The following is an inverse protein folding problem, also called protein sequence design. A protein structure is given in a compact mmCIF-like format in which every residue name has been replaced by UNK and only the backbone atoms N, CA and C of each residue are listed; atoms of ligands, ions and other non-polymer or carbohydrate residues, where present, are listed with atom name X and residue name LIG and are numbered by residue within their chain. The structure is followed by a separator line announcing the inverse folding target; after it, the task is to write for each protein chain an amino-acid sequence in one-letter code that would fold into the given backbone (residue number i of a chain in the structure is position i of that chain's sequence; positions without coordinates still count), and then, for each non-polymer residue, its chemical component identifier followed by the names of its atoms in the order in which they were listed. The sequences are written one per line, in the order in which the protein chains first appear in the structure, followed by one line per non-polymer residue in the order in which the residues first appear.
data_IF_008621876050
#
_entry.id   IF_008621876050
#
_cell.length_a   1.000
_cell.length_b   1.000
_cell.length_c   1.000
_cell.angle_alpha   90.00
_cell.angle_beta   90.00
_cell.angle_gamma   90.00
#
_symmetry.space_group_name_H-M   'P 1'
#
loop_
_entity.id
_entity.type
_entity.pdbx_description
1 polymer ?
#
# COMPACT_ATOMS: atom_id res chain seq x y z
N UNK A 1 20.72 29.31 22.46
CA UNK A 1 20.75 28.97 20.93
C UNK A 1 20.91 27.36 20.73
N UNK A 2 20.76 26.32 21.52
CA UNK A 2 20.28 25.14 21.29
C UNK A 2 19.10 24.76 21.22
N UNK A 3 17.75 25.19 21.66
CA UNK A 3 16.20 24.67 21.57
C UNK A 3 15.47 24.84 20.77
N UNK A 4 15.98 25.69 19.46
CA UNK A 4 15.36 26.32 18.82
C UNK A 4 15.78 25.02 17.16
N UNK A 5 16.99 24.84 17.23
CA UNK A 5 17.53 23.36 16.10
C UNK A 5 16.79 22.37 16.44
N UNK A 6 16.62 21.63 18.11
CA UNK A 6 16.00 20.70 17.64
C UNK A 6 14.53 20.69 17.75
N UNK A 7 13.80 21.64 17.92
CA UNK A 7 12.45 22.05 17.55
C UNK A 7 11.81 21.52 16.13
N UNK A 8 13.01 22.86 15.32
CA UNK A 8 12.66 22.17 14.26
C UNK A 8 12.99 21.29 12.85
N UNK A 9 14.40 20.10 13.67
CA UNK A 9 14.52 18.91 13.22
C UNK A 9 13.20 17.81 13.64
N UNK A 10 12.68 18.13 14.61
CA UNK A 10 11.87 17.27 15.08
C UNK A 10 10.23 17.64 14.04
N UNK A 11 10.26 18.89 13.98
CA UNK A 11 9.13 19.29 13.04
C UNK A 11 9.35 18.96 11.50
N UNK A 12 10.56 18.63 11.35
CA UNK A 12 11.33 17.76 9.54
C UNK A 12 10.98 16.46 9.58
N UNK A 13 11.46 15.42 10.77
CA UNK A 13 10.82 14.38 11.04
C UNK A 13 9.87 14.06 10.59
N UNK A 14 8.36 15.17 11.37
CA UNK A 14 7.28 14.90 11.25
C UNK A 14 6.43 15.29 9.94
N UNK A 15 6.74 16.12 8.86
CA UNK A 15 6.69 16.51 8.15
C UNK A 15 6.92 15.24 7.21
N UNK A 16 7.84 14.94 6.95
CA UNK A 16 7.92 13.55 6.25
C UNK A 16 6.84 12.54 6.32
N UNK A 17 6.15 12.23 7.88
CA UNK A 17 5.43 10.92 8.28
C UNK A 17 4.15 11.74 7.54
N UNK A 18 3.96 13.03 7.22
CA UNK A 18 2.47 13.87 7.30
C UNK A 18 2.41 13.47 5.85
N UNK A 19 3.45 13.69 4.83
CA UNK A 19 3.80 13.98 3.69
C UNK A 19 3.69 12.74 2.55
N UNK A 20 3.27 11.89 3.12
CA UNK A 20 2.54 10.67 2.39
C UNK A 20 1.11 10.41 2.68
N UNK A 21 0.21 11.04 3.39
CA UNK A 21 -1.14 11.32 3.46
C UNK A 21 -1.63 12.12 2.73
N UNK A 22 -1.32 12.85 1.96
CA UNK A 22 -1.60 13.47 0.69
C UNK A 22 -1.82 13.00 -0.70
N UNK A 23 -2.48 12.70 -0.90
CA UNK A 23 -2.70 12.01 -2.48
C UNK A 23 -2.53 13.34 -3.24
N UNK A 24 -0.83 13.13 -3.22
CA UNK A 24 -0.12 13.99 -4.39
C UNK A 24 -0.22 12.79 -5.47
N UNK A 25 -0.96 13.00 -6.59
CA UNK A 25 -1.07 12.29 -7.98
C UNK A 25 0.13 12.27 -8.27
N UNK A 26 0.79 10.70 -8.11
CA UNK A 26 1.75 10.50 -9.07
C UNK A 26 2.06 10.34 -10.75
N UNK A 27 2.11 11.47 -10.83
CA UNK A 27 2.48 12.06 -12.64
C UNK A 27 3.58 11.55 -12.78
N UNK A 28 3.18 10.30 -12.89
CA UNK A 28 4.17 9.34 -13.89
C UNK A 28 4.80 9.87 -14.98
N UNK A 29 4.47 10.75 -15.56
CA UNK A 29 5.46 11.43 -16.48
C UNK A 29 6.90 11.37 -16.64
N UNK A 30 7.50 10.51 -16.50
CA UNK A 30 9.02 10.83 -17.49
C UNK A 30 9.10 11.42 -18.35
N UNK A 31 8.88 12.70 -17.94
CA UNK A 31 9.16 14.05 -18.80
C UNK A 31 10.73 13.90 -19.96
N UNK A 32 10.63 13.24 -21.00
CA UNK A 32 12.28 13.81 -21.99
C UNK A 32 12.52 15.29 -21.37
N UNK A 33 13.48 15.79 -20.71
CA UNK A 33 14.32 16.58 -20.33
C UNK A 33 13.91 17.27 -21.58
N UNK A 34 13.20 18.65 -21.12
CA UNK A 34 13.11 19.81 -22.33
C UNK A 34 13.61 19.96 -23.30
N UNK A 35 14.72 19.20 -24.53
CA UNK A 35 15.57 19.47 -25.01
C UNK A 35 15.78 21.17 -25.99
N UNK A 36 14.63 21.57 -25.55
CA UNK A 36 14.40 23.18 -26.80
C UNK A 36 14.86 23.88 -25.19
N UNK A 37 14.89 23.61 -23.63
CA UNK A 37 15.71 24.59 -22.96
C UNK A 37 17.09 24.63 -23.24
N UNK A 38 17.86 26.33 -23.78
CA UNK A 38 19.06 26.40 -23.84
C UNK A 38 19.63 26.69 -22.31
N UNK A 39 20.87 25.76 -22.57
CA UNK A 39 21.36 24.77 -21.17
C UNK A 39 21.99 26.51 -20.99
N UNK A 40 22.56 26.30 -19.34
CA UNK A 40 22.80 27.83 -19.01
C UNK A 40 24.58 27.18 -19.35
N UNK A 41 25.62 27.39 -20.03
CA UNK A 41 27.07 26.96 -20.34
C UNK A 41 27.98 28.32 -19.77
N UNK A 42 27.40 29.17 -18.43
CA UNK A 42 28.13 30.40 -17.94
C UNK A 42 28.94 28.98 -16.79
N UNK A 43 30.24 29.14 -16.56
CA UNK A 43 30.60 28.69 -15.84
C UNK A 43 30.78 29.76 -14.77
N UNK A 44 30.59 30.62 -14.95
CA UNK A 44 30.64 32.30 -13.43
C UNK A 44 29.16 31.79 -12.73
N UNK A 45 28.12 30.90 -13.21
CA UNK A 45 26.99 30.61 -12.68
C UNK A 45 27.06 29.30 -10.99
N UNK A 46 26.87 29.90 -10.80
CA UNK A 46 26.93 28.77 -9.29
C UNK A 46 26.25 27.28 -9.64
N UNK A 47 25.37 27.68 -9.96
CA UNK A 47 24.40 26.12 -10.91
C UNK A 47 25.29 25.34 -11.43
N UNK A 48 26.09 25.98 -12.49
CA UNK A 48 26.79 25.18 -13.46
C UNK A 48 28.14 24.93 -12.80
N UNK A 49 28.60 25.77 -12.09
CA UNK A 49 30.05 24.84 -11.15
C UNK A 49 29.69 23.75 -10.63
N UNK A 50 28.75 23.97 -9.89
CA UNK A 50 28.33 22.95 -8.56
C UNK A 50 27.81 21.82 -9.83
N UNK A 51 27.32 21.47 -11.25
CA UNK A 51 26.88 20.56 -11.86
C UNK A 51 28.28 19.92 -12.61
N UNK A 52 29.08 20.91 -12.56
CA UNK A 52 30.44 20.24 -13.49
C UNK A 52 31.28 19.52 -12.56
N UNK A 53 31.15 19.69 -11.19
CA UNK A 53 31.74 18.76 -10.14
C UNK A 53 31.01 17.01 -9.93
N UNK A 54 29.83 17.33 -10.62
CA UNK A 54 28.99 15.53 -10.58
C UNK A 54 29.62 14.80 -12.08
N UNK A 55 30.30 13.80 -11.98
CA UNK A 55 31.13 13.20 -13.03
C UNK A 55 30.37 11.44 -12.71
N UNK A 56 31.00 11.46 -14.04
CA UNK A 56 30.34 9.87 -14.59
C UNK A 56 30.96 8.69 -13.80
N UNK A 57 32.39 9.58 -13.54
CA UNK A 57 33.27 8.49 -13.22
C UNK A 57 32.72 8.42 -11.87
N UNK A 58 32.59 9.28 -10.56
CA UNK A 58 32.58 9.17 -9.79
C UNK A 58 31.31 9.04 -8.97
N UNK A 59 30.32 8.75 -9.88
CA UNK A 59 29.38 7.89 -10.04
C UNK A 59 29.20 6.62 -10.06
N UNK A 60 29.89 6.05 -10.99
CA UNK A 60 30.20 4.84 -11.20
C UNK A 60 30.97 4.00 -9.84
N UNK A 61 32.38 5.17 -9.14
CA UNK A 61 32.36 4.43 -7.90
C UNK A 61 31.31 4.23 -6.47
N UNK A 62 30.71 4.80 -6.68
CA UNK A 62 29.38 4.63 -5.43
C UNK A 62 28.35 3.51 -5.94
N UNK A 63 28.23 3.61 -7.65
CA UNK A 63 27.27 2.84 -7.76
C UNK A 63 27.97 0.74 -8.03
N UNK A 64 29.11 1.06 -8.10
CA UNK A 64 30.09 0.11 -7.97
C UNK A 64 30.05 -1.11 -6.84
N UNK A 65 30.10 -0.01 -5.88
CA UNK A 65 30.11 -0.56 -4.36
C UNK A 65 28.48 -0.99 -3.73
N UNK A 66 27.67 0.09 -3.91
CA UNK A 66 26.41 -0.19 -3.65
C UNK A 66 25.56 -1.10 -4.59
N UNK A 67 26.10 -1.40 -5.86
CA UNK A 67 25.55 -2.58 -6.54
C UNK A 67 26.59 -3.78 -5.96
N UNK A 68 27.05 -3.87 -5.58
CA UNK A 68 28.27 -5.32 -5.36
C UNK A 68 27.58 -6.40 -4.68
N UNK A 69 28.34 -7.46 -4.39
CA UNK A 69 27.42 -8.74 -4.06
C UNK A 69 27.77 -8.60 -2.95
N UNK A 70 28.31 -8.14 -2.36
CA UNK A 70 28.93 -7.79 -0.78
C UNK A 70 27.68 -7.20 -0.73
N UNK A 71 27.30 -6.13 -1.08
CA UNK A 71 25.82 -5.75 -0.43
C UNK A 71 24.73 -6.27 -0.37
N UNK A 72 24.78 -7.54 -1.66
CA UNK A 72 23.81 -8.62 -1.12
C UNK A 72 22.31 -8.01 -2.09
N UNK A 73 22.32 -7.06 -2.71
CA UNK A 73 20.85 -6.56 -3.26
C UNK A 73 20.13 -5.70 -2.06
N UNK A 74 20.83 -5.16 -1.21
CA UNK A 74 20.09 -4.14 0.16
C UNK A 74 18.96 -4.29 0.30
N UNK A 75 18.38 -5.15 0.71
CA UNK A 75 16.78 -5.52 0.84
C UNK A 75 16.52 -4.91 2.17
N UNK A 76 15.41 -4.59 2.52
CA UNK A 76 15.05 -3.97 3.93
C UNK A 76 15.27 -4.77 4.79
N UNK A 77 15.71 -4.41 5.87
CA UNK A 77 16.00 -5.45 7.15
C UNK A 77 16.64 -6.31 7.24
N UNK A 78 17.84 -6.29 6.15
CA UNK A 78 19.14 -7.23 5.88
C UNK A 78 20.88 -6.81 5.99
N UNK A 79 21.85 -7.24 6.56
CA UNK A 79 22.73 -6.81 6.47
C UNK A 79 23.04 -5.73 5.51
N UNK A 80 23.12 -6.23 4.08
CA UNK A 80 23.50 -5.35 3.09
C UNK A 80 22.56 -3.94 3.05
N UNK A 81 21.55 -3.56 3.32
CA UNK A 81 20.25 -3.03 4.17
C UNK A 81 21.50 -1.80 4.99
N UNK A 82 21.92 -2.43 5.89
CA UNK A 82 22.60 -1.72 6.84
C UNK A 82 24.09 -0.86 6.33
N UNK A 83 24.77 -1.89 5.60
CA UNK A 83 25.49 -1.60 5.15
C UNK A 83 25.91 -0.31 4.22
N UNK A 84 24.90 -0.34 2.90
CA UNK A 84 24.43 0.90 2.32
C UNK A 84 24.08 1.65 3.13
N UNK A 85 23.54 1.56 4.14
CA UNK A 85 22.90 3.15 5.22
C UNK A 85 24.62 3.48 5.86
N UNK A 86 25.73 2.90 6.67
CA UNK A 86 26.80 2.72 6.78
C UNK A 86 27.54 4.02 5.54
N UNK A 87 27.77 3.34 4.78
CA UNK A 87 28.69 3.69 3.49
C UNK A 87 27.72 4.95 3.22
N UNK A 88 26.65 5.54 3.09
CA UNK A 88 26.02 6.83 2.61
C UNK A 88 26.68 7.52 3.97
N UNK A 89 25.68 7.24 4.93
CA UNK A 89 26.21 8.07 6.25
C UNK A 89 27.47 8.66 6.02
N UNK A 90 28.61 7.56 5.92
CA UNK A 90 30.23 7.72 5.68
C UNK A 90 30.72 8.83 4.73
N UNK A 91 29.98 8.99 3.53
CA UNK A 91 30.43 9.59 2.69
C UNK A 91 29.73 11.47 2.92
N UNK A 92 28.80 11.29 3.58
CA UNK A 92 27.97 12.86 4.12
C UNK A 92 29.17 13.04 5.14
N UNK A 93 29.52 11.97 6.12
CA UNK A 93 30.32 12.85 7.26
C UNK A 93 31.56 12.61 6.68
N UNK A 94 32.02 12.39 5.82
CA UNK A 94 33.76 12.92 4.91
C UNK A 94 33.47 14.23 4.50
N UNK A 95 32.47 14.43 3.94
CA UNK A 95 32.04 15.29 3.15
C UNK A 95 31.79 16.86 4.28
N UNK A 96 31.46 16.39 6.28
CA UNK A 96 31.27 17.18 6.92
C UNK A 96 30.11 17.88 6.80
N UNK A 97 29.05 17.24 6.45
CA UNK A 97 27.88 17.78 6.37
C UNK A 97 27.11 17.28 7.84
N UNK A 98 26.47 18.26 8.34
CA UNK A 98 25.65 18.54 9.62
C UNK A 98 25.17 17.14 9.86
N UNK A 99 24.77 16.59 10.91
CA UNK A 99 24.42 15.39 11.37
C UNK A 99 23.01 16.17 12.46
N UNK A 100 21.81 16.12 11.98
CA UNK A 100 21.13 16.11 12.68
C UNK A 100 19.82 15.44 12.89
N UNK A 101 19.95 14.28 13.19
CA UNK A 101 19.19 13.26 14.47
C UNK A 101 20.34 12.77 15.03
N UNK A 102 19.81 13.77 16.90
CA UNK A 102 20.45 13.16 18.12
C UNK A 102 22.22 12.93 17.67
N UNK A 103 22.92 13.58 17.30
CA UNK A 103 23.95 13.63 17.22
C UNK A 103 24.33 12.56 16.10
N UNK A 104 23.42 12.17 14.81
CA UNK A 104 23.67 11.33 13.52
C UNK A 104 22.93 11.51 12.28
N UNK A 105 23.15 10.54 11.50
CA UNK A 105 22.74 10.78 9.93
C UNK A 105 21.02 10.11 10.16
N UNK A 106 20.75 9.24 11.06
CA UNK A 106 19.88 8.10 11.11
C UNK A 106 18.68 8.55 11.94
N UNK A 107 17.77 8.31 10.80
CA UNK A 107 16.16 8.62 11.30
C UNK A 107 15.87 6.89 10.88
N UNK A 108 15.42 6.19 12.09
CA UNK A 108 14.85 4.97 12.75
C UNK A 108 13.37 5.05 12.07
N UNK A 109 12.67 3.65 10.95
CA UNK A 109 11.92 3.27 10.21
C UNK A 109 11.28 2.27 10.69
N UNK A 110 10.00 1.89 11.43
CA UNK A 110 9.50 0.53 11.50
C UNK A 110 8.95 0.13 10.13
N UNK A 111 8.92 -1.02 9.85
CA UNK A 111 7.69 -1.71 8.73
C UNK A 111 7.08 -2.68 9.72
N UNK A 112 5.87 -3.32 9.13
CA UNK A 112 5.48 -4.58 9.27
C UNK A 112 5.28 -5.22 8.27
N UNK A 113 5.76 -6.18 8.16
CA UNK A 113 5.87 -7.40 6.87
C UNK A 113 4.52 -8.68 7.49
N UNK A 114 3.80 -8.71 6.80
CA UNK A 114 2.55 -9.17 6.75
C UNK A 114 2.04 -10.16 6.09
N UNK A 115 1.92 -11.51 6.45
CA UNK A 115 1.54 -12.79 5.46
C UNK A 115 0.55 -13.82 6.53
N UNK A 116 -0.01 -14.66 5.45
CA UNK A 116 -0.46 -15.29 5.97
C UNK A 116 -0.29 -17.06 6.45
N UNK A 117 -0.26 -16.84 7.84
CA UNK A 117 0.52 -18.68 8.22
C UNK A 117 -0.97 -19.54 7.93
N UNK A 118 -2.01 -19.01 7.88
CA UNK A 118 -3.14 -19.97 7.60
C UNK A 118 -3.85 -19.06 6.73
N UNK A 119 -4.64 -19.82 5.37
CA UNK A 119 -5.72 -19.06 5.12
C UNK A 119 -6.87 -19.91 4.22
N UNK A 120 -7.69 -20.96 4.68
CA UNK A 120 -8.48 -21.53 4.25
C UNK A 120 -9.74 -21.63 4.42
N UNK A 121 -10.62 -21.95 3.63
CA UNK A 121 -12.19 -21.80 3.32
C UNK A 121 -12.39 -22.77 2.93
N UNK A 122 -14.09 -23.78 4.02
CA UNK A 122 -14.53 -24.36 3.75
C UNK A 122 -15.72 -24.17 3.35
N UNK A 123 -16.79 -24.61 2.25
CA UNK A 123 -18.28 -24.81 2.68
C UNK A 123 -18.40 -25.64 2.15
N UNK A 124 -19.79 -26.45 2.98
CA UNK A 124 -20.19 -27.71 3.16
C UNK A 124 -19.10 -28.67 3.33
N UNK A 125 -18.36 -28.58 3.92
CA UNK A 125 -17.41 -29.97 3.70
C UNK A 125 -16.22 -29.93 2.99
N UNK A 126 -16.61 -28.42 1.62
CA UNK A 126 -15.73 -28.64 0.44
C UNK A 126 -14.56 -27.46 1.13
N UNK A 127 -13.22 -28.20 0.15
CA UNK A 127 -11.89 -27.32 0.59
C UNK A 127 -12.11 -26.22 -0.70
N UNK A 128 -11.91 -24.77 -0.30
CA UNK A 128 -11.67 -23.84 -1.21
C UNK A 128 -10.04 -23.68 -1.55
N UNK A 129 -9.63 -23.50 -2.58
CA UNK A 129 -8.63 -22.98 -2.77
C UNK A 129 -8.04 -21.06 -2.64
N UNK A 130 -7.05 -21.02 -1.83
CA UNK A 130 -7.03 -19.56 -2.01
C UNK A 130 -5.73 -19.07 -3.59
N UNK A 131 -6.08 -17.88 -3.82
CA UNK A 131 -5.66 -17.67 -5.37
C UNK A 131 -5.86 -18.25 -6.47
N UNK A 132 -7.33 -19.21 -6.48
CA UNK A 132 -7.89 -19.45 -7.40
C UNK A 132 -9.33 -19.36 -7.26
N UNK A 133 -9.77 -19.72 -5.48
CA UNK A 133 -11.13 -19.78 -5.70
C UNK A 133 -11.54 -18.51 -5.02
N UNK A 134 -10.63 -17.92 -3.93
CA UNK A 134 -10.90 -16.66 -3.37
C UNK A 134 -9.76 -15.77 -3.12
N UNK A 135 -9.38 -14.72 -2.61
CA UNK A 135 -8.42 -13.86 -2.13
C UNK A 135 -8.65 -13.61 -0.97
N UNK A 136 -7.54 -12.86 -0.42
CA UNK A 136 -7.70 -12.18 1.01
C UNK A 136 -6.37 -11.40 1.00
N UNK A 137 -6.40 -10.32 1.60
CA UNK A 137 -4.98 -9.27 1.42
C UNK A 137 -4.63 -9.39 3.35
N UNK A 138 -3.45 -9.90 3.36
CA UNK A 138 -3.45 -10.15 5.01
C UNK A 138 -2.96 -8.40 5.69
N UNK A 139 -2.26 -7.66 4.60
CA UNK A 139 -2.10 -6.34 5.36
C UNK A 139 -4.10 -5.41 5.77
N UNK A 140 -5.28 -5.76 4.86
CA UNK A 140 -6.33 -5.41 5.08
C UNK A 140 -7.29 -6.40 5.51
N UNK A 141 -7.24 -7.51 5.89
CA UNK A 141 -7.60 -8.37 6.79
C UNK A 141 -7.51 -9.19 8.25
N UNK A 142 -8.27 -9.01 9.13
CA UNK A 142 -7.59 -9.47 10.14
C UNK A 142 -7.69 -10.98 10.61
N UNK A 143 -7.13 -11.44 11.66
CA UNK A 143 -7.22 -12.99 12.04
C UNK A 143 -9.14 -13.29 12.30
N UNK A 144 -9.15 -14.63 11.51
CA UNK A 144 -10.36 -14.86 11.79
C UNK A 144 -10.73 -16.84 11.74
N UNK A 145 -10.79 -17.22 13.00
CA UNK A 145 -10.71 -18.38 13.05
C UNK A 145 -12.99 -18.81 13.57
N UNK A 146 -13.52 -19.24 12.59
CA UNK A 146 -15.00 -19.59 13.00
C UNK A 146 -16.10 -20.61 12.01
N UNK A 147 -16.79 -20.78 12.44
CA UNK A 147 -17.93 -21.73 11.44
C UNK A 147 -19.43 -20.22 12.03
N UNK A 148 -19.99 -20.57 10.52
CA UNK A 148 -21.36 -19.92 10.25
C UNK A 148 -22.07 -21.14 9.56
N UNK A 149 -23.33 -20.99 10.31
CA UNK A 149 -24.21 -22.15 9.37
C UNK A 149 -25.47 -21.27 8.42
N UNK A 150 -25.39 -19.90 8.78
CA UNK A 150 -26.13 -19.22 7.79
C UNK A 150 -24.59 -17.60 7.09
N UNK A 151 -25.23 -17.42 6.22
CA UNK A 151 -24.72 -16.56 5.51
C UNK A 151 -25.55 -15.44 4.82
N UNK A 152 -25.57 -14.29 5.04
CA UNK A 152 -26.82 -13.19 4.83
C UNK A 152 -26.23 -12.46 3.49
N UNK A 153 -26.80 -12.65 2.42
CA UNK A 153 -26.71 -11.71 1.21
C UNK A 153 -27.64 -10.27 1.26
N UNK A 154 -26.60 -9.31 1.13
CA UNK A 154 -26.73 -8.00 1.87
C UNK A 154 -26.46 -7.35 0.28
N UNK A 155 -27.32 -7.68 -0.66
CA UNK A 155 -27.36 -6.79 -1.82
C UNK A 155 -25.85 -6.34 -2.93
N UNK A 156 -25.78 -4.93 -2.09
CA UNK A 156 -24.59 -4.12 -3.12
C UNK A 156 -23.48 -3.97 -1.29
N UNK A 157 -24.05 -4.23 -0.27
CA UNK A 157 -23.57 -3.69 0.99
C UNK A 157 -23.03 -2.16 1.17
N UNK A 158 -23.58 -1.48 0.70
CA UNK A 158 -24.00 0.44 0.22
C UNK A 158 -24.53 0.59 2.00
N UNK A 159 -24.55 1.61 2.48
CA UNK A 159 -24.84 2.10 3.69
C UNK A 159 -24.70 3.88 3.46
N UNK A 160 -25.47 4.28 2.46
CA UNK A 160 -25.93 5.85 1.88
C UNK A 160 -27.33 6.22 2.94
N UNK A 161 -27.51 7.45 2.62
CA UNK A 161 -28.57 8.25 3.41
C UNK A 161 -29.78 8.11 1.95
N UNK A 162 -29.55 7.77 0.77
CA UNK A 162 -30.40 7.57 -0.45
C UNK A 162 -30.69 6.06 -0.66
N UNK A 163 -29.85 5.06 -0.21
CA UNK A 163 -29.50 4.05 -0.44
C UNK A 163 -28.79 3.22 0.68
N UNK A 164 -29.45 2.32 1.49
CA UNK A 164 -28.51 1.95 2.50
C UNK A 164 -29.12 -0.08 2.57
N UNK A 165 -28.74 -0.83 2.50
CA UNK A 165 -28.45 -2.25 2.65
C UNK A 165 -28.66 -2.83 3.68
N UNK A 166 -28.30 -2.21 4.97
CA UNK A 166 -28.39 -2.12 6.03
C UNK A 166 -29.32 -1.72 6.99
N UNK A 167 -30.90 -0.71 6.18
CA UNK A 167 -31.83 -0.38 6.40
C UNK A 167 -32.69 -1.56 7.12
N UNK A 168 -33.21 -1.57 8.56
CA UNK A 168 -33.68 -2.82 8.91
C UNK A 168 -33.53 -4.20 9.20
N UNK A 169 -31.94 -4.22 8.43
CA UNK A 169 -31.22 -5.83 8.48
C UNK A 169 -30.36 -6.09 9.52
N UNK A 170 -30.65 -7.43 10.31
CA UNK A 170 -29.65 -7.86 11.44
C UNK A 170 -28.94 -8.31 10.89
N UNK A 171 -27.52 -7.36 10.89
CA UNK A 171 -26.29 -7.68 10.49
C UNK A 171 -24.91 -8.24 11.85
N UNK A 172 -25.13 -7.79 12.61
CA UNK A 172 -23.88 -7.80 13.83
C UNK A 172 -23.82 -9.26 13.68
N UNK A 173 -22.20 -9.70 13.93
CA UNK A 173 -21.97 -11.02 14.31
C UNK A 173 -22.27 -12.04 12.75
N UNK A 174 -22.82 -11.53 12.09
CA UNK A 174 -23.32 -12.33 10.51
C UNK A 174 -21.85 -12.49 9.66
N UNK A 175 -21.69 -13.46 9.04
CA UNK A 175 -21.61 -13.16 7.81
C UNK A 175 -22.17 -12.76 6.46
N UNK A 176 -21.94 -11.82 5.74
CA UNK A 176 -22.55 -10.95 4.45
C UNK A 176 -22.18 -11.40 3.56
N UNK A 177 -23.12 -11.51 2.19
CA UNK A 177 -22.56 -11.69 1.00
C UNK A 177 -22.79 -10.83 -0.31
N UNK A 178 -22.51 -9.97 -0.50
CA UNK A 178 -22.40 -8.56 -1.35
C UNK A 178 -21.78 -8.83 -2.84
N UNK A 179 -22.32 -7.78 -3.54
CA UNK A 179 -22.27 -7.54 -4.80
C UNK A 179 -21.08 -6.50 -5.20
N UNK A 180 -20.21 -6.53 -6.18
CA UNK A 180 -19.72 -5.51 -6.43
C UNK A 180 -20.30 -4.11 -7.14
N UNK A 181 -19.68 -3.39 -7.17
CA UNK A 181 -20.99 -1.72 -7.73
C UNK A 181 -21.82 -1.69 -6.86
N UNK A 182 -22.98 -1.37 -7.62
CA UNK A 182 -24.32 -0.30 -7.20
C UNK A 182 -25.01 -0.48 -8.14
N UNK A 183 -26.39 -0.60 -7.28
CA UNK A 183 -27.82 -0.69 -8.04
C UNK A 183 -27.79 0.17 -9.14
N UNK A 184 -28.73 -0.29 -10.01
CA UNK A 184 -28.68 0.33 -11.29
C UNK A 184 -30.32 0.56 -11.63
N UNK A 185 -30.90 1.30 -12.06
CA UNK A 185 -32.17 1.28 -12.54
C UNK A 185 -31.95 0.89 -14.36
N UNK A 186 -33.08 0.78 -14.45
CA UNK A 186 -33.49 -0.15 -16.13
C UNK A 186 -33.08 0.91 -17.33
N UNK A 187 -33.09 2.34 -17.25
CA UNK A 187 -32.82 3.14 -17.89
C UNK A 187 -30.91 3.44 -17.90
N UNK A 188 -30.57 2.20 -17.55
CA UNK A 188 -28.74 2.74 -16.85
C UNK A 188 -28.37 3.77 -16.08
N UNK A 189 -29.30 4.37 -15.57
CA UNK A 189 -28.82 5.37 -14.38
C UNK A 189 -28.60 4.62 -12.92
N UNK A 190 -27.84 4.91 -11.69
CA UNK A 190 -27.64 4.41 -10.77
C UNK A 190 -28.30 5.04 -9.55
N UNK A 191 -29.10 4.57 -8.68
CA UNK A 191 -30.03 4.99 -7.80
C UNK A 191 -29.30 6.43 -6.76
N UNK A 192 -28.05 5.83 -6.58
CA UNK A 192 -27.24 6.30 -5.60
C UNK A 192 -27.43 8.06 -6.19
N UNK A 193 -26.56 8.22 -7.25
CA UNK A 193 -26.80 9.45 -8.62
C UNK A 193 -27.87 9.86 -9.24
N UNK A 194 -28.64 8.98 -9.49
CA UNK A 194 -29.76 9.19 -10.57
C UNK A 194 -29.01 9.36 -11.97
N UNK A 195 -27.92 9.61 -12.22
CA UNK A 195 -26.82 9.69 -13.74
C UNK A 195 -26.51 8.24 -13.90
N UNK A 196 -25.93 8.19 -15.24
CA UNK A 196 -25.27 7.57 -15.73
C UNK A 196 -23.94 7.46 -14.89
N UNK A 197 -23.55 7.83 -14.18
CA UNK A 197 -21.98 8.01 -13.96
C UNK A 197 -22.43 7.38 -12.22
N UNK A 198 -21.54 6.97 -12.00
CA UNK A 198 -21.43 5.42 -10.75
C UNK A 198 -21.29 6.68 -9.49
N UNK A 199 -21.69 6.44 -8.50
CA UNK A 199 -21.28 7.03 -6.87
C UNK A 199 -19.60 6.84 -6.52
N UNK A 200 -19.08 7.08 -5.40
CA UNK A 200 -18.38 6.31 -5.17
C UNK A 200 -18.41 5.02 -4.19
N UNK A 201 -18.85 4.48 -4.12
CA UNK A 201 -19.59 3.44 -3.57
C UNK A 201 -19.27 2.40 -4.35
N UNK A 202 -19.21 2.72 -5.95
CA UNK A 202 -19.03 1.73 -7.23
C UNK A 202 -17.64 0.51 -7.43
N UNK A 203 -16.61 2.27 -6.96
CA UNK A 203 -15.10 1.44 -6.78
C UNK A 203 -14.24 1.14 -5.58
N UNK A 204 -15.04 2.33 -4.68
CA UNK A 204 -14.70 2.24 -3.26
C UNK A 204 -14.65 1.35 -1.95
N UNK A 205 -14.36 0.03 -2.75
CA UNK A 205 -14.50 -1.07 -1.80
C UNK A 205 -14.66 -1.43 -0.14
N UNK A 206 -13.17 -0.34 0.39
CA UNK A 206 -12.49 0.22 2.02
C UNK A 206 -14.07 0.79 2.57
N UNK A 207 -14.66 1.56 1.86
CA UNK A 207 -16.18 2.22 2.51
C UNK A 207 -16.71 1.23 2.75
N UNK A 208 -17.34 0.40 1.93
CA UNK A 208 -18.11 -0.81 2.21
C UNK A 208 -17.54 -1.38 3.64
N UNK A 209 -16.50 -1.89 3.39
CA UNK A 209 -16.08 -2.68 4.18
C UNK A 209 -15.54 -1.70 5.56
N UNK A 210 -15.65 -0.22 5.78
CA UNK A 210 -15.62 0.47 7.15
C UNK A 210 -17.31 0.28 7.32
N UNK A 211 -17.97 0.30 6.56
CA UNK A 211 -19.64 0.38 7.20
C UNK A 211 -20.14 -0.86 7.99
N UNK A 212 -19.40 -2.25 7.39
CA UNK A 212 -19.44 -3.22 7.66
C UNK A 212 -19.17 -3.29 8.99
N UNK A 213 -17.94 -3.18 8.66
CA UNK A 213 -17.26 -2.76 10.40
C UNK A 213 -18.08 -1.62 11.59
N UNK A 214 -18.40 -0.99 10.87
CA UNK A 214 -19.27 -0.01 11.56
C UNK A 214 -20.82 -0.73 12.25
N UNK A 215 -21.44 -1.64 11.43
CA UNK A 215 -22.41 -2.56 11.88
C UNK A 215 -22.42 -3.67 12.29
N UNK A 216 -20.94 -4.20 12.84
CA UNK A 216 -20.18 -5.25 13.36
C UNK A 216 -20.50 -6.42 12.95
N UNK A 217 -20.40 -6.40 11.28
CA UNK A 217 -20.39 -7.20 10.41
C UNK A 217 -19.30 -7.91 10.84
N UNK A 218 -19.33 -9.32 10.88
CA UNK A 218 -18.41 -10.51 11.57
C UNK A 218 -17.49 -10.62 9.80
N UNK A 219 -17.88 -11.36 8.88
CA UNK A 219 -17.22 -11.30 7.72
C UNK A 219 -17.50 -10.69 6.52
N UNK A 220 -16.71 -10.29 5.30
CA UNK A 220 -17.54 -9.73 4.15
C UNK A 220 -17.07 -10.77 3.02
N UNK A 221 -18.67 -11.21 2.27
CA UNK A 221 -17.43 -12.34 0.94
C UNK A 221 -18.38 -10.80 0.04
N UNK A 222 -17.56 -11.12 -0.92
CA UNK A 222 -17.92 -10.02 -1.82
C UNK A 222 -17.54 -11.28 -3.36
N UNK A 223 -18.70 -11.09 -3.77
CA UNK A 223 -19.00 -11.70 -5.39
C UNK A 223 -17.46 -10.96 -6.14
N UNK A 224 -16.31 -11.61 -7.05
CA UNK A 224 -15.79 -11.02 -7.82
C UNK A 224 -15.50 -11.89 -9.11
N UNK A 225 -16.06 -11.31 -9.94
CA UNK A 225 -16.33 -11.57 -11.61
C UNK A 225 -14.57 -12.14 -12.35
N UNK A 226 -13.82 -11.07 -12.20
CA UNK A 226 -12.59 -10.42 -12.79
C UNK A 226 -11.52 -11.39 -11.52
N UNK A 227 -11.91 -11.87 -10.47
CA UNK A 227 -10.97 -12.53 -9.60
C UNK A 227 -9.45 -13.39 -10.08
N UNK A 228 -9.95 -13.98 -11.45
CA UNK A 228 -7.98 -14.37 -11.76
C UNK A 228 -7.56 -13.30 -12.35
N UNK A 229 -8.26 -12.17 -12.49
CA UNK A 229 -7.10 -11.13 -13.53
C UNK A 229 -6.98 -10.63 -11.86
N UNK A 230 -7.57 -10.28 -10.96
CA UNK A 230 -7.24 -9.55 -9.84
C UNK A 230 -6.01 -10.40 -9.36
N UNK A 231 -5.80 -11.76 -9.11
CA UNK A 231 -4.91 -12.69 -8.02
C UNK A 231 -3.82 -12.16 -9.41
N UNK A 232 -3.48 -12.34 -10.98
CA UNK A 232 -2.63 -11.85 -11.65
C UNK A 232 -2.18 -10.41 -11.67
N UNK A 233 -2.89 -9.66 -11.27
CA UNK A 233 -2.53 -7.62 -10.64
C UNK A 233 -1.55 -7.71 -9.46
N UNK A 234 -2.12 -8.81 -8.64
CA UNK A 234 -1.65 -8.77 -6.76
C UNK A 234 -0.87 -9.82 -6.32
N UNK A 235 -0.28 -10.90 -7.59
CA UNK A 235 0.51 -12.11 -7.09
C UNK A 235 1.83 -11.54 -6.02
N UNK A 236 2.16 -10.61 -6.09
CA UNK A 236 3.17 -10.35 -5.25
C UNK A 236 2.70 -9.80 -3.55
N UNK A 237 1.58 -9.48 -3.63
CA UNK A 237 1.05 -9.24 -2.26
C UNK A 237 0.06 -10.48 -1.64
N UNK A 238 -0.29 -11.20 -2.66
CA UNK A 238 -0.55 -12.51 -2.44
C UNK A 238 0.50 -13.45 -1.90
N UNK A 239 1.42 -13.75 -2.61
CA UNK A 239 1.84 -14.75 -2.07
C UNK A 239 3.35 -14.34 -1.33
N UNK A 240 3.80 -13.33 -1.02
CA UNK A 240 4.75 -12.37 -0.28
C UNK A 240 4.31 -12.21 0.52
N UNK A 241 4.94 -11.18 1.94
CA UNK A 241 4.81 -10.26 2.72
C UNK A 241 4.44 -9.27 2.14
N UNK A 242 3.19 -8.56 2.74
CA UNK A 242 3.09 -7.31 2.45
C UNK A 242 3.67 -6.22 3.62
N UNK A 243 4.16 -5.16 3.23
CA UNK A 243 4.88 -4.54 3.94
C UNK A 243 3.85 -3.28 4.18
N UNK A 244 4.01 -2.34 5.54
CA UNK A 244 3.57 -0.87 5.68
C UNK A 244 4.42 -0.79 6.98
N UNK A 245 4.32 0.75 6.61
CA UNK A 245 5.14 1.05 7.85
C UNK A 245 4.03 1.45 8.73
N UNK A 246 4.91 1.55 10.66
CA UNK A 246 4.57 1.33 11.53
C UNK A 246 5.06 2.06 12.64
N UNK A 247 4.33 2.31 13.78
CA UNK A 247 4.98 2.69 15.03
C UNK A 247 5.14 1.80 16.23
N UNK A 248 4.70 0.18 15.93
CA UNK A 248 4.48 -0.60 16.05
C UNK A 248 3.39 -1.80 15.99
N UNK A 249 3.29 -3.26 16.35
CA UNK A 249 2.08 -4.07 15.94
C UNK A 249 1.18 -3.24 16.00
N UNK A 250 0.23 -3.38 15.07
CA UNK A 250 -1.30 -3.17 14.55
C UNK A 250 -1.92 -4.19 14.68
N UNK A 251 -2.65 -5.01 15.52
CA UNK A 251 -3.80 -6.19 15.70
C UNK A 251 -5.04 -5.62 15.07
N UNK A 252 -5.41 -4.59 14.58
CA UNK A 252 -6.66 -3.72 15.00
C UNK A 252 -6.61 -3.64 13.18
N UNK A 253 -7.30 -4.10 12.48
CA UNK A 253 -7.44 -3.39 10.76
C UNK A 253 -9.18 -2.25 10.78
N UNK A 254 -9.16 -1.32 10.11
CA UNK A 254 -10.28 -0.83 10.10
C UNK A 254 -10.79 -1.15 9.50
N UNK A 255 -10.85 -2.13 8.93
CA UNK A 255 -11.93 -2.50 7.78
C UNK A 255 -12.55 -3.85 8.14
N UNK A 256 -13.29 -4.22 7.99
CA UNK A 256 -14.06 -5.47 8.36
C UNK A 256 -13.40 -6.64 7.99
N UNK A 257 -13.27 -7.81 8.68
CA UNK A 257 -12.37 -8.95 7.52
C UNK A 257 -13.74 -9.54 6.11
N UNK A 258 -13.08 -9.72 5.55
CA UNK A 258 -13.45 -10.30 4.25
C UNK A 258 -12.53 -11.27 3.28
N UNK A 259 -13.57 -11.40 1.79
CA UNK A 259 -12.71 -12.73 1.37
C UNK A 259 -13.15 -12.03 -0.26
N UNK A 260 -12.60 -11.55 -1.10
CA UNK A 260 -12.87 -11.73 -2.66
C UNK A 260 -13.14 -13.10 -3.04
N UNK A 261 -14.18 -13.67 -3.56
CA UNK A 261 -14.35 -14.98 -3.69
C UNK A 261 -14.93 -14.98 -5.06
N UNK A 262 -14.87 -16.38 -6.11
CA UNK A 262 -15.39 -16.40 -7.16
C UNK A 262 -16.47 -16.68 -7.26
N UNK A 263 -16.92 -16.04 -8.49
CA UNK A 263 -18.75 -16.52 -9.06
C UNK A 263 -18.98 -17.90 -8.81
N UNK A 264 -17.93 -18.87 -9.20
CA UNK A 264 -18.52 -20.20 -8.66
C UNK A 264 -18.72 -20.52 -7.02
N UNK A 265 -17.48 -20.48 -6.09
CA UNK A 265 -17.75 -20.02 -4.69
C UNK A 265 -19.35 -19.38 -4.72
N UNK A 266 -19.51 -18.35 -4.83
CA UNK A 266 -20.54 -17.68 -4.67
C UNK A 266 -22.17 -18.82 -4.61
N UNK A 267 -21.81 -18.98 -5.81
CA UNK A 267 -22.92 -20.46 -6.29
C UNK A 267 -23.41 -20.85 -5.19
N UNK A 268 -21.56 -22.04 -4.77
CA UNK A 268 -21.89 -22.57 -3.95
C UNK A 268 -22.43 -22.30 -2.61
N UNK A 269 -22.00 -21.20 -2.38
CA UNK A 269 -22.64 -20.53 -0.75
C UNK A 269 -24.21 -20.33 -1.16
N UNK A 270 -24.75 -19.58 -2.18
CA UNK A 270 -26.23 -20.06 -2.46
C UNK A 270 -26.99 -20.80 -2.63
N UNK A 271 -26.69 -22.15 -3.06
CA UNK A 271 -27.08 -23.60 -2.98
C UNK A 271 -28.34 -23.23 -4.06
N UNK A 272 -29.06 -23.75 -3.22
CA UNK A 272 -30.91 -24.19 -3.78
C UNK A 272 -31.95 -22.57 -4.32
N UNK A 273 -30.81 -21.55 -3.73
CA UNK A 273 -31.59 -20.49 -3.31
C UNK A 273 -31.53 -19.32 -4.50
N UNK A 274 -30.45 -19.89 -5.72
CA UNK A 274 -30.41 -19.23 -6.84
C UNK A 274 -31.47 -17.78 -7.40
N UNK A 275 -32.52 -18.86 -7.58
CA UNK A 275 -33.67 -18.08 -7.98
C UNK A 275 -34.68 -17.27 -6.79
N UNK A 276 -33.81 -17.15 -5.67
CA UNK A 276 -34.10 -16.33 -4.49
C UNK A 276 -33.16 -15.03 -4.74
N UNK A 277 -32.14 -15.28 -5.13
CA UNK A 277 -31.05 -14.25 -5.38
C UNK A 277 -31.44 -13.55 -6.80
N UNK A 278 -31.68 -14.22 -7.51
CA UNK A 278 -31.77 -13.41 -8.82
C UNK A 278 -33.18 -12.65 -8.88
N UNK A 279 -34.02 -12.91 -8.04
CA UNK A 279 -35.70 -12.09 -7.56
C UNK A 279 -35.27 -10.75 -6.65
N UNK A 280 -34.25 -11.42 -5.83
CA UNK A 280 -33.57 -10.13 -5.01
C UNK A 280 -32.93 -8.96 -5.38
N UNK A 281 -32.28 -9.50 -6.42
CA UNK A 281 -31.49 -8.61 -7.40
C UNK A 281 -32.32 -7.70 -8.44
N UNK A 282 -33.27 -8.05 -8.83
CA UNK A 282 -34.22 -7.46 -9.49
C UNK A 282 -35.13 -7.24 -9.03
N UNK A 283 -35.27 -7.29 -7.73
CA UNK A 283 -36.11 -6.28 -6.78
C UNK A 283 -34.89 -4.74 -6.66
N UNK A 284 -33.98 -4.89 -5.81
CA UNK A 284 -33.40 -3.73 -5.70
C UNK A 284 -33.05 -3.11 -7.29
N UNK A 285 -32.66 -3.77 -8.47
CA UNK A 285 -32.58 -2.70 -9.74
C UNK A 285 -34.25 -2.15 -10.10
N UNK A 286 -35.54 -2.37 -9.79
CA UNK A 286 -36.27 -2.12 -9.63
C UNK A 286 -36.98 -0.88 -9.27
N UNK A 287 -36.58 -1.15 -7.99
CA UNK A 287 -36.98 -0.58 -6.41
C UNK A 287 -36.11 0.61 -5.93
N UNK A 288 -34.78 0.17 -6.17
CA UNK A 288 -34.22 1.05 -5.14
C UNK A 288 -33.89 0.59 -3.88
N UNK A 289 -34.43 -0.26 -3.49
CA UNK A 289 -34.61 -0.70 -2.23
C UNK A 289 -33.81 -2.18 -1.22
N UNK A 290 -33.02 -1.98 -0.46
CA UNK A 290 -32.62 -2.80 0.13
C UNK A 290 -33.34 -4.43 0.08
N UNK A 291 -33.04 -5.64 -0.54
CA UNK A 291 -33.61 -6.87 -0.22
C UNK A 291 -32.83 -7.68 0.36
N UNK A 292 -32.58 -8.23 1.52
CA UNK A 292 -31.46 -9.27 2.00
C UNK A 292 -32.11 -10.68 1.90
N UNK A 293 -31.24 -11.76 1.91
CA UNK A 293 -31.67 -13.14 1.94
C UNK A 293 -31.09 -14.21 2.68
N UNK A 294 -31.44 -14.73 3.69
CA UNK A 294 -30.51 -15.95 4.35
C UNK A 294 -30.37 -17.11 3.69
N UNK A 295 -28.94 -17.46 3.22
CA UNK A 295 -28.59 -18.80 2.76
C UNK A 295 -28.05 -19.54 4.02
N UNK A 296 -27.94 -20.96 4.16
CA UNK A 296 -27.79 -22.17 4.95
C UNK A 296 -26.96 -22.83 4.54
N UNK A 297 -25.29 -22.28 3.82
CA UNK A 297 -23.94 -23.11 4.33
C UNK A 297 -23.49 -23.53 5.08
N UNK A 298 -22.42 -24.48 5.24
CA UNK A 298 -21.97 -24.83 6.62
C UNK A 298 -20.49 -24.33 6.07
N UNK A 299 -20.47 -22.82 6.37
CA UNK A 299 -19.00 -22.01 5.96
C UNK A 299 -18.09 -22.08 7.08
N UNK A 300 -16.67 -22.08 7.02
CA UNK A 300 -15.79 -22.43 7.94
C UNK A 300 -14.60 -21.26 7.19
N UNK A 301 -13.86 -20.79 8.09
CA UNK A 301 -12.73 -19.69 7.29
C UNK A 301 -11.71 -19.98 8.80
N UNK A 302 -10.52 -20.17 8.58
CA UNK A 302 -9.51 -20.13 9.07
C UNK A 302 -8.06 -19.49 8.41
N UNK A 303 -7.84 -18.06 9.13
CA UNK A 303 -7.49 -17.37 8.49
C UNK A 303 -6.58 -16.35 9.68
N UNK A 304 -5.06 -16.74 9.34
CA UNK A 304 -4.07 -16.69 10.51
C UNK A 304 -2.99 -15.48 9.58
N UNK A 305 -2.54 -14.45 10.34
CA UNK A 305 -1.52 -13.82 9.79
C UNK A 305 -0.61 -13.90 10.70
N UNK A 306 1.04 -13.67 9.90
CA UNK A 306 2.19 -13.45 10.72
C UNK A 306 2.50 -12.28 10.44
N UNK A 307 2.86 -11.39 10.99
CA UNK A 307 3.26 -10.23 11.45
C UNK A 307 5.14 -10.26 12.46
N UNK A 308 5.77 -9.60 11.32
CA UNK A 308 7.05 -9.44 12.17
C UNK A 308 7.44 -7.92 11.38
N UNK A 309 8.25 -7.70 12.85
CA UNK A 309 8.95 -5.65 12.72
C UNK A 309 9.87 -5.96 12.43
N UNK A 310 10.68 -5.01 11.12
CA UNK A 310 11.95 -4.56 10.58
C UNK A 310 11.83 -2.87 10.82
N UNK A 311 13.15 -3.39 11.16
CA UNK A 311 13.76 -2.17 11.47
C UNK A 311 14.51 -1.51 10.30
N UNK A 312 14.10 -0.05 9.74
CA UNK A 312 15.35 0.17 8.67
C UNK A 312 15.43 1.38 8.81
N UNK A 313 16.08 2.40 8.24
CA UNK A 313 17.20 3.81 8.32
C UNK A 313 16.48 4.42 7.15
N UNK A 314 16.12 5.79 7.42
CA UNK A 314 16.37 6.57 6.48
C UNK A 314 17.78 7.21 6.67
N UNK A 315 18.84 7.58 5.72
CA UNK A 315 19.76 8.63 6.05
C UNK A 315 19.77 9.78 5.51
N UNK A 316 19.91 10.58 6.55
CA UNK A 316 19.66 12.27 6.23
C UNK A 316 20.74 13.46 6.37
N UNK A 317 21.22 14.19 5.24
CA UNK A 317 22.13 14.63 5.37
C UNK A 317 21.04 16.55 5.41
N UNK A 318 22.08 17.87 5.97
CA UNK A 318 21.02 18.51 5.61
C UNK A 318 22.00 20.07 5.33
N UNK A 319 21.90 20.77 4.08
CA UNK A 319 22.42 22.41 3.96
C UNK A 319 21.54 22.97 4.50
N UNK A 320 22.46 23.92 5.43
CA UNK A 320 21.26 24.77 6.13
C UNK A 320 21.22 26.70 4.88
N UNK A 321 20.15 26.66 4.07
CA UNK A 321 19.81 28.03 3.39
C UNK A 321 20.23 29.12 4.03
N UNK A 322 20.27 30.15 2.94
CA UNK A 322 21.05 31.59 3.60
C UNK A 322 20.07 32.32 3.67
N UNK A 323 19.42 32.57 3.26
CA UNK A 323 17.72 33.89 2.92
C UNK A 323 16.53 33.48 3.19
N UNK A 324 16.22 32.12 2.54
CA UNK A 324 15.08 31.01 2.82
C UNK A 324 15.12 29.85 3.74
N UNK A 325 15.30 30.07 4.49
CA UNK A 325 15.65 29.25 5.95
C UNK A 325 14.75 28.18 6.34
N UNK A 326 13.68 28.41 6.09
CA UNK A 326 11.87 28.00 6.54
C UNK A 326 11.54 27.53 5.45
N UNK A 327 11.77 27.34 4.45
CA UNK A 327 11.85 26.48 2.77
C UNK A 327 12.54 25.58 2.91
N UNK A 328 12.12 24.43 2.12
CA UNK A 328 12.50 23.29 2.23
C UNK A 328 12.83 22.62 1.04
N UNK A 329 13.82 22.25 0.14
CA UNK A 329 13.58 20.81 -0.62
C UNK A 329 14.43 20.34 -0.46
N UNK A 330 13.72 18.80 -0.61
CA UNK A 330 14.04 17.55 -0.48
C UNK A 330 14.45 16.64 -1.78
N UNK A 331 15.64 16.49 -1.87
CA UNK A 331 16.38 15.85 -2.94
C UNK A 331 16.61 14.20 -2.10
N UNK A 332 15.97 13.30 -2.89
CA UNK A 332 15.54 11.90 -2.16
C UNK A 332 16.04 10.99 -3.06
N UNK A 333 16.71 9.54 -3.00
CA UNK A 333 16.59 8.49 -3.32
C UNK A 333 16.37 7.36 -2.18
N UNK A 334 15.76 6.44 -2.72
CA UNK A 334 16.00 4.71 -2.20
C UNK A 334 16.83 4.45 -2.29
N UNK A 335 17.75 3.86 -1.07
CA UNK A 335 18.62 2.58 -1.59
C UNK A 335 18.62 1.25 -1.59
N UNK A 336 17.37 0.98 -0.83
CA UNK A 336 16.94 -1.03 -0.98
C UNK A 336 16.79 -1.21 -2.06
N UNK A 337 17.23 -2.40 -2.01
CA UNK A 337 15.82 -3.28 -3.26
C UNK A 337 15.54 -4.77 -2.96
N UNK A 338 15.57 -5.63 -4.26
CA UNK A 338 14.86 -6.58 -3.89
C UNK A 338 15.65 -7.77 -2.95
N UNK A 339 17.34 -8.05 -2.54
CA UNK A 339 18.14 -8.46 -1.90
C UNK A 339 18.22 -9.80 -3.08
N UNK A 340 18.73 -10.80 -2.09
CA UNK A 340 18.87 -12.39 -2.86
C UNK A 340 17.44 -12.79 -2.79
N UNK A 341 17.20 -13.57 -4.26
CA UNK A 341 16.48 -14.62 -4.51
C UNK A 341 17.10 -16.10 -4.63
N UNK A 342 17.35 -17.37 -4.00
CA UNK A 342 17.46 -18.19 -3.97
C UNK A 342 19.04 -17.93 -4.01
N UNK A 343 19.38 -17.96 -5.64
CA UNK A 343 21.23 -17.93 -5.63
C UNK A 343 21.36 -17.08 -5.96
N UNK A 344 20.58 -16.15 -6.85
CA UNK A 344 20.05 -15.26 -7.55
C UNK A 344 20.71 -13.74 -6.53
N UNK A 345 21.46 -12.54 -6.73
CA UNK A 345 21.54 -11.54 -6.18
C UNK A 345 20.95 -10.75 -7.25
N UNK A 346 20.27 -9.43 -6.46
CA UNK A 346 19.39 -8.77 -7.66
C UNK A 346 20.61 -7.30 -6.83
N UNK A 347 21.07 -6.95 -7.78
CA UNK A 347 22.18 -5.84 -7.31
C UNK A 347 21.49 -4.66 -7.30
N UNK A 348 20.32 -4.20 -8.15
CA UNK A 348 19.54 -3.05 -8.00
C UNK A 348 20.39 -1.63 -8.02
N UNK A 349 21.41 -1.96 -9.33
CA UNK A 349 22.27 -1.61 -10.33
C UNK A 349 21.21 0.20 -10.55
N UNK A 350 20.17 0.46 -11.71
CA UNK A 350 19.58 1.33 -11.98
C UNK A 350 18.39 1.59 -10.95
N UNK A 351 17.80 0.52 -10.39
CA UNK A 351 16.41 0.61 -9.04
C UNK A 351 17.23 -0.03 -7.90
N UNK A 352 17.49 0.97 -6.91
CA UNK A 352 18.21 2.02 -7.39
C UNK A 352 19.41 2.61 -6.32
N UNK A 353 20.43 2.32 -7.03
CA UNK A 353 21.74 2.75 -6.25
C UNK A 353 22.12 3.66 -7.61
N UNK A 354 21.25 3.69 -9.22
CA UNK A 354 21.90 4.89 -9.56
C UNK A 354 21.36 6.26 -9.25
N UNK A 355 20.13 6.42 -8.73
CA UNK A 355 19.42 7.04 -7.94
C UNK A 355 20.01 7.99 -6.67
N UNK A 356 20.65 6.90 -5.90
CA UNK A 356 21.36 6.97 -4.43
C UNK A 356 22.17 7.57 -4.68
N UNK A 357 23.73 6.87 -5.67
CA UNK A 357 24.89 7.61 -6.19
C UNK A 357 24.30 9.29 -6.83
N UNK A 358 22.92 9.58 -7.25
CA UNK A 358 22.88 10.90 -7.88
C UNK A 358 22.52 11.52 -6.89
N UNK A 359 22.60 11.63 -5.75
CA UNK A 359 22.35 12.33 -4.66
C UNK A 359 23.35 12.23 -3.37
N UNK A 360 24.24 11.44 -3.78
CA UNK A 360 25.78 11.59 -2.88
C UNK A 360 26.63 12.55 -3.86
N UNK A 361 26.59 12.60 -5.33
CA UNK A 361 27.16 13.86 -6.29
C UNK A 361 26.42 14.79 -5.45
N UNK A 362 25.20 15.53 -5.72
CA UNK A 362 24.85 16.46 -5.31
C UNK A 362 25.03 16.83 -4.01
N UNK A 363 25.26 16.08 -3.14
CA UNK A 363 25.57 16.54 -1.58
C UNK A 363 27.09 16.92 -1.81
N UNK A 364 27.92 16.14 -2.56
CA UNK A 364 29.25 16.63 -2.69
C UNK A 364 29.71 17.66 -3.29
N UNK A 365 28.44 18.19 -3.94
CA UNK A 365 28.67 19.21 -4.92
C UNK A 365 28.19 20.51 -4.32
N UNK A 366 27.12 20.60 -3.12
CA UNK A 366 26.55 21.27 -2.45
C UNK A 366 27.92 21.49 -1.02
N UNK A 367 28.88 20.65 -0.92
CA UNK A 367 29.32 20.46 0.29
C UNK A 367 30.75 21.35 0.15
N UNK A 368 30.92 22.27 -0.93
CA UNK A 368 32.20 23.31 -1.52
C UNK A 368 31.75 24.52 -0.90
#
# INVERSE_FOLDING_TARGET
MNTMRIEKVLSIAAALLLALQLNAQYVSGVNTPDSSAVYNTDTSDVSVLLANTISAEDMREHLTILASDEFGGRETGHPGNDMAAEYISGHLNSLGVPKIMDGDYYQDVAFTYTTWEANTVTINGNDYKGAKDFIAFPDKTGNASFQAKEVLYLGYGIDDPEYSDYKKVKVRDKVILINKGEPMKKDSSYWLTGTSEPSSWTGDIDRKLKSAKKHGVRMVLIIEDGLREMVGKNRRKLLGPTVTLTNGLKDNTELANHLYISTTMAKDIIGDKDKKIIKSRKYITKKGKNCDAKLKPAFAVNQLRKSTVLLGRNVLGFFEGTDLKDEIVVVSAHYDHIGKKGDVIYNGADDNGSGTTTVLEIAEALAI
#
